data_IF_683444060978
#
_entry.id   IF_683444060978
#
_cell.length_a   1.000
_cell.length_b   1.000
_cell.length_c   1.000
_cell.angle_alpha   90.00
_cell.angle_beta   90.00
_cell.angle_gamma   90.00
#
_symmetry.space_group_name_H-M   'P 1'
#
loop_
_entity.id
_entity.type
_entity.pdbx_description
1 polymer ?
#
# COMPACT_ATOMS: atom_id res chain seq x y z
N UNK A 1 -4.65 18.48 41.83
CA UNK A 1 -3.57 18.34 41.10
C UNK A 1 -2.41 17.15 40.79
N UNK A 2 -1.41 16.94 42.16
CA UNK A 2 -0.72 15.41 42.12
C UNK A 2 -1.55 14.70 42.89
N UNK A 3 -2.39 15.12 43.82
CA UNK A 3 -3.84 13.75 44.04
C UNK A 3 -4.37 13.16 43.56
N UNK A 4 -5.35 13.74 42.31
CA UNK A 4 -5.77 13.18 41.10
C UNK A 4 -4.88 12.32 40.12
N UNK A 5 -3.41 13.16 39.77
CA UNK A 5 -2.99 12.03 39.27
C UNK A 5 -2.73 10.73 39.83
N UNK A 6 -2.79 10.21 40.93
CA UNK A 6 -2.66 9.12 41.51
C UNK A 6 -3.66 8.16 41.50
N UNK A 7 -4.46 8.27 41.24
CA UNK A 7 -6.06 7.62 40.66
C UNK A 7 -6.51 7.42 39.44
N UNK A 8 -4.92 8.32 38.63
CA UNK A 8 -5.21 7.68 37.07
C UNK A 8 -4.76 6.58 36.63
N UNK A 9 -3.85 5.57 37.53
CA UNK A 9 -3.01 4.89 37.68
C UNK A 9 -4.04 3.46 36.80
N UNK A 10 -5.00 3.36 36.48
CA UNK A 10 -5.93 2.13 36.30
C UNK A 10 -6.06 2.42 34.78
N UNK A 11 -6.06 3.98 34.33
CA UNK A 11 -6.33 3.98 32.99
C UNK A 11 -5.12 5.04 32.03
N UNK A 12 -3.93 5.12 32.82
CA UNK A 12 -2.62 5.25 32.29
C UNK A 12 -2.08 3.87 31.25
N UNK A 13 -2.51 3.28 31.92
CA UNK A 13 -2.00 1.63 31.49
C UNK A 13 -2.39 1.51 29.65
N UNK A 14 -3.40 1.89 29.23
CA UNK A 14 -4.00 2.03 28.11
C UNK A 14 -2.67 2.91 26.85
N UNK A 15 -2.39 3.91 27.27
CA UNK A 15 -1.37 5.17 26.68
C UNK A 15 -0.11 5.23 26.67
N UNK A 16 0.61 3.80 27.38
CA UNK A 16 1.83 4.06 27.20
C UNK A 16 2.38 2.88 25.78
N UNK A 17 3.58 3.62 25.37
CA UNK A 17 4.06 3.11 24.04
C UNK A 17 4.05 1.36 23.94
N UNK A 18 3.74 0.96 22.80
CA UNK A 18 3.45 -0.45 22.36
C UNK A 18 4.81 -0.60 22.61
N UNK A 19 5.14 -1.66 22.79
CA UNK A 19 6.42 -2.59 22.55
C UNK A 19 6.42 -3.70 21.58
N UNK A 20 7.14 -2.64 20.52
CA UNK A 20 7.58 -3.41 19.19
C UNK A 20 8.11 -4.78 19.10
N UNK A 21 7.27 -5.35 18.44
CA UNK A 21 8.09 -6.29 17.85
C UNK A 21 9.42 -5.88 16.93
N UNK A 22 10.75 -6.13 17.83
CA UNK A 22 11.63 -5.31 16.99
C UNK A 22 12.13 -6.15 15.89
N UNK A 23 11.88 -7.50 15.67
CA UNK A 23 12.14 -8.31 14.41
C UNK A 23 11.36 -7.82 12.81
N UNK A 24 10.37 -6.83 13.32
CA UNK A 24 9.65 -6.31 11.87
C UNK A 24 10.57 -5.60 11.56
N UNK A 25 11.41 -5.43 10.38
CA UNK A 25 12.15 -4.35 9.99
C UNK A 25 11.94 -4.32 8.49
N UNK A 26 12.16 -3.09 7.48
CA UNK A 26 11.83 -2.68 6.27
C UNK A 26 12.33 -4.15 4.95
N UNK A 27 13.11 -4.92 5.69
CA UNK A 27 13.48 -6.69 4.90
C UNK A 27 12.13 -7.07 5.06
N UNK A 28 11.21 -7.16 6.02
CA UNK A 28 10.09 -7.76 6.47
C UNK A 28 8.98 -7.51 5.19
N UNK A 29 9.49 -6.16 4.62
CA UNK A 29 8.15 -5.35 3.64
C UNK A 29 8.47 -6.06 1.63
N UNK A 30 7.46 -6.62 1.63
CA UNK A 30 7.67 -7.00 0.13
C UNK A 30 7.21 -5.73 -1.07
N UNK A 31 7.72 -5.88 -2.18
CA UNK A 31 6.95 -4.66 -2.86
C UNK A 31 6.43 -3.41 -2.66
N UNK A 32 6.98 -2.53 -1.57
CA UNK A 32 6.33 -1.53 -1.22
C UNK A 32 7.55 -0.48 -1.29
N UNK A 33 8.58 -0.28 -1.85
CA UNK A 33 9.75 0.17 -2.05
C UNK A 33 9.53 1.44 -1.80
N UNK A 34 8.62 1.85 -3.20
CA UNK A 34 8.20 3.58 -3.34
C UNK A 34 7.79 4.56 -1.66
N UNK A 35 6.99 3.42 -1.51
CA UNK A 35 6.02 4.08 -0.66
C UNK A 35 6.76 3.98 1.10
N UNK A 36 8.60 2.92 0.81
CA UNK A 36 9.21 3.03 2.52
C UNK A 36 10.48 4.12 2.09
N UNK A 37 10.42 4.70 0.70
CA UNK A 37 11.13 5.70 0.45
C UNK A 37 10.42 7.14 0.54
N UNK A 38 9.61 7.25 0.56
CA UNK A 38 8.55 8.40 0.58
C UNK A 38 8.05 8.58 1.85
N UNK A 39 8.30 7.66 2.73
CA UNK A 39 8.07 7.20 4.16
C UNK A 39 9.53 7.78 5.13
N UNK A 40 10.09 7.40 4.01
CA UNK A 40 11.81 7.69 4.74
C UNK A 40 11.84 9.40 4.40
N UNK A 41 11.65 10.10 3.69
CA UNK A 41 11.68 11.43 3.14
C UNK A 41 10.86 11.92 4.35
N UNK A 42 9.54 11.80 4.61
CA UNK A 42 8.77 12.21 5.36
C UNK A 42 9.08 12.43 6.84
N UNK A 43 9.78 11.18 7.26
CA UNK A 43 10.17 11.17 9.19
C UNK A 43 11.57 11.05 9.17
N UNK A 44 12.43 10.31 8.50
CA UNK A 44 14.09 10.61 8.40
C UNK A 44 14.83 11.47 7.96
N UNK A 45 14.36 11.93 7.04
CA UNK A 45 15.13 13.36 6.18
C UNK A 45 15.05 14.60 7.16
N UNK A 46 14.02 15.08 8.15
CA UNK A 46 13.80 16.08 9.08
C UNK A 46 14.47 15.87 10.07
N UNK A 47 14.99 14.24 10.69
CA UNK A 47 15.68 14.96 11.86
C UNK A 47 16.87 14.28 11.41
N UNK A 48 17.63 13.68 10.05
CA UNK A 48 18.85 13.44 9.78
C UNK A 48 19.33 15.01 9.47
N UNK A 49 18.66 15.53 8.42
CA UNK A 49 19.19 17.09 7.45
C UNK A 49 18.28 18.40 8.11
N UNK A 50 17.76 18.37 9.35
CA UNK A 50 17.30 19.77 9.66
C UNK A 50 18.06 20.82 9.08
N UNK A 51 19.16 20.89 8.66
CA UNK A 51 19.55 22.17 8.19
C UNK A 51 18.93 22.60 6.64
N UNK A 52 18.44 21.49 6.07
CA UNK A 52 17.55 22.01 4.68
C UNK A 52 16.75 22.24 4.65
N UNK A 53 15.50 22.28 6.09
CA UNK A 53 14.28 22.49 6.32
C UNK A 53 14.61 24.04 6.58
N UNK A 54 15.56 24.26 7.37
CA UNK A 54 15.91 25.48 7.67
C UNK A 54 16.07 26.62 6.29
N UNK A 55 17.08 26.75 5.06
CA UNK A 55 17.46 26.96 4.79
C UNK A 55 16.55 27.63 3.88
N UNK A 56 15.85 26.82 3.45
CA UNK A 56 14.20 26.77 2.37
C UNK A 56 13.36 27.54 2.92
N UNK A 57 13.09 27.42 4.68
CA UNK A 57 12.16 27.30 5.81
C UNK A 57 10.91 26.42 5.37
N UNK A 58 11.04 25.49 4.83
CA UNK A 58 10.41 24.17 4.61
C UNK A 58 9.62 23.84 6.04
N UNK A 59 8.17 23.49 6.05
CA UNK A 59 7.69 22.53 7.47
C UNK A 59 7.49 21.36 6.89
N UNK A 60 8.63 20.49 7.25
CA UNK A 60 8.27 18.99 6.77
C UNK A 60 6.77 18.54 7.34
N UNK A 61 6.27 17.95 6.20
CA UNK A 61 4.75 17.11 6.35
C UNK A 61 5.18 16.14 7.82
N UNK A 62 3.70 16.29 8.50
CA UNK A 62 3.43 15.57 9.67
C UNK A 62 2.54 14.50 9.88
N UNK A 63 1.57 14.28 9.03
CA UNK A 63 0.60 13.40 8.51
C UNK A 63 0.79 12.79 7.39
N UNK A 64 0.73 11.26 7.45
CA UNK A 64 0.37 10.63 6.25
C UNK A 64 -1.36 9.63 6.32
N UNK A 65 -1.50 9.29 5.78
CA UNK A 65 -3.03 8.44 5.04
C UNK A 65 -2.78 7.15 4.73
N UNK A 66 -2.76 6.04 4.84
CA UNK A 66 -2.55 4.65 4.61
C UNK A 66 -3.93 4.60 4.34
N UNK A 67 -4.29 4.65 2.74
CA UNK A 67 -5.69 3.52 2.55
C UNK A 67 -5.35 2.47 1.52
N UNK A 68 -6.26 2.10 1.50
CA UNK A 68 -6.52 0.52 0.22
C UNK A 68 -7.25 -0.72 0.99
N UNK A 69 -6.86 -1.64 0.28
CA UNK A 69 -7.56 -3.23 0.86
C UNK A 69 -7.12 -3.40 1.97
N UNK A 70 -8.30 -4.58 2.86
CA UNK A 70 -7.25 -4.98 3.95
C UNK A 70 -6.26 -6.54 3.57
N UNK A 71 -5.27 -6.24 4.34
CA UNK A 71 -4.24 -7.15 4.59
C UNK A 71 -3.28 -7.02 3.20
N UNK A 72 -3.23 -5.45 3.18
CA UNK A 72 -1.67 -5.17 2.21
C UNK A 72 -0.51 -4.33 2.51
N UNK A 73 -0.68 -4.66 4.05
CA UNK A 73 0.10 -4.51 5.20
C UNK A 73 0.65 -3.03 5.40
N UNK A 74 -0.66 -2.16 5.71
CA UNK A 74 -0.63 -1.04 5.84
C UNK A 74 0.19 -1.28 7.59
N UNK A 75 -0.80 -1.47 8.51
CA UNK A 75 0.10 -1.91 9.50
C UNK A 75 2.00 -2.52 9.94
N UNK A 76 1.93 -3.44 8.94
CA UNK A 76 3.51 -4.02 8.95
C UNK A 76 4.13 -2.63 8.57
N UNK A 77 4.06 -1.80 7.44
CA UNK A 77 5.30 -1.04 7.45
C UNK A 77 5.06 0.18 8.37
N UNK A 78 3.95 1.04 9.15
CA UNK A 78 4.43 1.29 10.39
C UNK A 78 5.05 0.63 11.22
N UNK A 79 4.70 -0.21 11.54
CA UNK A 79 5.48 -0.92 13.05
C UNK A 79 7.19 -0.86 12.51
N UNK A 80 7.44 -1.83 10.80
CA UNK A 80 8.88 -1.51 10.54
C UNK A 80 9.57 -0.36 10.28
N UNK A 81 8.68 0.72 9.78
CA UNK A 81 9.56 1.94 9.77
C UNK A 81 9.42 2.71 11.66
N UNK A 82 8.91 2.44 12.56
CA UNK A 82 8.91 2.61 13.79
C UNK A 82 10.35 1.98 14.00
N UNK A 83 10.49 0.93 13.86
CA UNK A 83 11.68 -0.12 14.61
C UNK A 83 13.15 0.39 13.49
N UNK A 84 12.94 0.52 12.25
CA UNK A 84 13.95 1.41 11.07
C UNK A 84 14.28 2.45 12.14
N UNK A 85 13.52 3.86 12.74
CA UNK A 85 14.65 4.51 13.03
C UNK A 85 14.86 4.81 14.48
N UNK A 86 14.27 3.64 14.86
CA UNK A 86 14.72 3.51 16.84
C UNK A 86 16.46 2.87 16.48
N UNK A 87 16.95 2.46 15.67
CA UNK A 87 18.01 1.87 14.88
C UNK A 87 19.05 3.08 15.20
N UNK A 88 19.30 2.93 16.35
CA UNK A 88 20.92 4.39 16.40
C UNK A 88 20.74 5.04 18.19
N UNK A 89 21.33 5.87 18.32
CA UNK A 89 21.34 6.50 19.45
C UNK A 89 20.12 7.58 19.75
N UNK A 90 18.98 7.38 18.80
CA UNK A 90 18.02 8.31 19.11
C UNK A 90 16.47 6.99 19.20
N UNK A 91 16.03 7.00 20.54
CA UNK A 91 14.63 6.04 20.25
C UNK A 91 13.70 6.47 20.01
N UNK A 92 13.11 6.06 19.14
CA UNK A 92 11.84 6.66 18.94
C UNK A 92 10.16 6.36 19.42
N UNK A 93 9.59 6.90 20.11
CA UNK A 93 8.04 6.30 21.07
C UNK A 93 7.00 6.39 19.44
N UNK A 94 6.70 4.84 19.71
CA UNK A 94 5.71 4.70 18.74
C UNK A 94 4.45 4.08 19.96
N UNK A 95 3.07 4.77 19.51
CA UNK A 95 1.56 4.73 20.15
C UNK A 95 0.87 4.29 18.83
N UNK A 96 0.36 3.04 19.19
CA UNK A 96 -0.17 2.63 17.73
C UNK A 96 -1.94 2.81 18.64
N UNK A 97 -2.52 2.96 18.00
CA UNK A 97 -4.32 3.03 18.38
C UNK A 97 -5.15 2.43 17.21
N UNK A 98 -6.22 1.81 17.87
CA UNK A 98 -7.10 1.32 16.53
C UNK A 98 -8.51 2.40 16.89
N UNK A 99 -8.92 2.63 15.76
CA UNK A 99 -10.20 3.76 16.17
C UNK A 99 -11.25 3.30 17.45
N UNK A 100 -11.53 1.86 17.12
CA UNK A 100 -12.51 1.64 18.20
C UNK A 100 -12.59 1.84 19.68
N UNK A 101 -10.59 1.40 19.53
CA UNK A 101 -10.73 1.67 21.02
C UNK A 101 -10.52 3.35 22.28
N UNK A 102 -10.57 3.77 21.01
CA UNK A 102 -10.74 5.56 21.33
C UNK A 102 -11.95 6.12 21.78
N UNK A 103 -13.13 4.73 21.06
CA UNK A 103 -14.34 5.43 21.61
C UNK A 103 -14.91 4.62 22.74
N UNK A 104 -16.00 5.08 23.45
CA UNK A 104 -16.25 4.81 25.28
C UNK A 104 -17.16 5.29 25.28
N UNK A 105 -18.07 4.54 25.98
CA UNK A 105 -19.74 5.13 26.60
C UNK A 105 -19.50 6.28 27.38
N UNK A 106 -18.85 6.57 27.75
CA UNK A 106 -18.96 8.19 28.73
C UNK A 106 -18.65 9.39 27.70
N UNK A 107 -19.47 9.90 27.74
CA UNK A 107 -19.05 11.29 26.96
C UNK A 107 -18.21 11.88 27.34
N UNK A 108 -17.12 12.82 26.53
CA UNK A 108 -16.13 13.59 26.71
C UNK A 108 -14.92 12.55 27.16
N UNK A 109 -14.80 11.22 27.66
CA UNK A 109 -13.53 10.48 27.97
C UNK A 109 -13.07 9.61 26.90
N UNK A 110 -13.69 9.80 25.66
CA UNK A 110 -12.89 9.40 24.20
C UNK A 110 -11.88 10.51 24.04
N UNK A 111 -12.52 11.83 24.27
CA UNK A 111 -11.62 13.36 23.80
C UNK A 111 -10.42 13.42 24.16
N UNK A 112 -11.17 13.28 26.26
CA UNK A 112 -10.11 12.96 26.93
C UNK A 112 -8.61 12.33 26.94
N UNK A 113 -9.20 11.02 26.46
CA UNK A 113 -8.18 10.19 25.61
C UNK A 113 -6.67 10.46 24.73
N UNK A 114 -7.79 10.95 23.65
CA UNK A 114 -7.12 11.21 22.59
C UNK A 114 -6.07 12.92 23.11
N UNK A 115 -6.59 13.80 24.01
CA UNK A 115 -5.80 14.62 23.89
C UNK A 115 -4.25 14.36 25.08
N UNK A 116 -4.75 13.18 26.27
CA UNK A 116 -3.56 12.47 26.78
C UNK A 116 -2.79 11.71 26.04
N UNK A 117 -3.12 11.15 25.29
CA UNK A 117 -2.25 10.72 24.04
C UNK A 117 -1.16 11.88 23.27
N UNK A 118 -1.58 12.41 22.76
CA UNK A 118 -1.30 13.52 21.98
C UNK A 118 -0.07 14.11 23.20
N UNK A 119 -0.45 14.61 24.33
CA UNK A 119 0.67 15.39 25.51
C UNK A 119 1.53 14.18 25.59
N UNK A 120 1.45 13.22 26.20
CA UNK A 120 2.30 12.13 26.32
C UNK A 120 3.52 11.93 25.13
N UNK A 121 2.80 11.84 23.79
CA UNK A 121 3.60 11.81 22.86
C UNK A 121 4.34 12.99 22.47
N UNK A 122 4.31 14.45 22.97
CA UNK A 122 4.71 15.10 23.03
C UNK A 122 5.83 15.29 24.10
N UNK A 123 5.62 14.46 25.23
CA UNK A 123 6.88 14.63 26.29
C UNK A 123 7.99 13.02 26.03
N UNK A 124 7.74 12.65 25.34
CA UNK A 124 8.04 11.71 24.12
C UNK A 124 8.89 11.37 23.51
N UNK A 125 8.99 12.77 22.62
CA UNK A 125 9.53 13.23 21.23
C UNK A 125 11.07 12.84 21.47
N UNK A 126 11.68 12.56 19.88
CA UNK A 126 10.58 12.22 18.29
C UNK A 126 9.81 11.06 19.13
N UNK A 127 8.13 11.00 18.40
CA UNK A 127 7.59 10.12 18.10
C UNK A 127 6.51 9.99 17.21
N UNK A 128 6.02 8.83 16.56
CA UNK A 128 5.03 8.66 15.91
C UNK A 128 3.88 7.91 16.27
N UNK A 129 2.69 8.21 15.56
CA UNK A 129 1.38 8.38 16.71
C UNK A 129 0.45 7.42 15.20
N UNK A 130 0.32 6.08 15.51
CA UNK A 130 -0.46 5.20 14.32
C UNK A 130 -2.02 4.96 14.75
N UNK A 131 -2.53 5.53 13.90
CA UNK A 131 -3.87 5.38 14.05
C UNK A 131 -4.48 4.18 12.99
N UNK A 132 -4.85 2.64 13.08
CA UNK A 132 -5.22 1.98 12.27
C UNK A 132 -6.97 1.76 12.76
N UNK A 133 -7.58 1.51 11.40
CA UNK A 133 -9.00 1.61 11.34
C UNK A 133 -9.29 3.28 11.79
N UNK A 134 -8.87 4.63 11.21
CA UNK A 134 -9.61 6.00 11.30
C UNK A 134 -10.52 5.94 11.53
N UNK A 135 -11.10 5.55 10.19
CA UNK A 135 -12.39 5.64 10.12
C UNK A 135 -13.57 5.38 11.01
N UNK A 136 -13.69 4.40 11.60
CA UNK A 136 -13.94 4.21 12.97
C UNK A 136 -14.20 5.53 13.88
N UNK A 137 -13.01 6.30 14.15
CA UNK A 137 -12.69 7.47 14.69
C UNK A 137 -13.55 8.58 14.61
N UNK A 138 -13.53 9.21 12.66
CA UNK A 138 -13.69 10.47 12.36
C UNK A 138 -14.41 10.12 10.71
N UNK A 139 -15.57 9.54 11.13
CA UNK A 139 -16.92 9.42 10.04
C UNK A 139 -16.42 10.35 9.38
N UNK A 140 -17.66 10.62 8.09
CA UNK A 140 -17.59 12.03 7.93
C UNK A 140 -19.38 12.46 8.07
N UNK A 141 -19.05 13.74 8.69
CA UNK A 141 -19.98 14.05 9.04
C UNK A 141 -21.56 14.25 8.23
N UNK A 142 -22.48 13.59 9.25
CA UNK A 142 -23.87 13.93 8.56
C UNK A 142 -24.61 13.89 9.36
N UNK A 143 -25.70 14.71 8.99
CA UNK A 143 -26.77 15.38 10.17
C UNK A 143 -27.39 14.07 10.77
N UNK A 144 -27.30 13.39 10.49
CA UNK A 144 -28.03 11.78 10.65
C UNK A 144 -27.04 11.09 11.71
N UNK A 145 -26.09 11.33 11.76
CA UNK A 145 -25.01 10.65 12.82
C UNK A 145 -25.03 11.55 13.99
N UNK A 146 -24.58 10.34 14.86
CA UNK A 146 -24.53 10.54 16.86
C UNK A 146 -23.60 12.58 16.51
N UNK A 147 -23.59 13.19 17.26
CA UNK A 147 -23.19 14.24 18.14
C UNK A 147 -22.01 13.87 18.03
N UNK A 148 -21.83 12.91 18.92
CA UNK A 148 -20.72 12.79 19.81
C UNK A 148 -19.02 12.12 18.93
N UNK A 149 -19.77 11.71 17.71
CA UNK A 149 -18.40 11.07 16.74
C UNK A 149 -18.03 12.57 15.90
N UNK A 150 -19.37 13.71 15.63
CA UNK A 150 -18.42 15.07 15.38
C UNK A 150 -17.60 15.82 16.46
N UNK A 151 -17.83 15.72 17.56
CA UNK A 151 -17.21 16.17 18.53
C UNK A 151 -15.70 16.01 18.80
N UNK A 152 -15.79 14.47 18.48
CA UNK A 152 -14.23 13.65 18.69
C UNK A 152 -13.80 14.09 17.42
N UNK A 153 -14.16 14.15 15.97
CA UNK A 153 -13.47 14.66 14.61
C UNK A 153 -12.79 16.00 15.12
N UNK A 154 -14.10 16.87 15.93
CA UNK A 154 -13.25 18.41 15.86
C UNK A 154 -12.39 18.06 16.99
N UNK A 155 -12.41 18.11 18.00
CA UNK A 155 -11.34 17.73 19.05
C UNK A 155 -9.66 17.07 18.34
N UNK A 156 -9.87 15.93 17.38
CA UNK A 156 -8.78 15.51 16.86
C UNK A 156 -8.01 16.68 15.22
N UNK A 157 -9.00 16.95 14.66
CA UNK A 157 -8.26 18.47 14.25
C UNK A 157 -7.82 19.28 14.46
N UNK A 158 -8.17 19.98 15.89
CA UNK A 158 -7.61 20.84 16.62
C UNK A 158 -6.38 19.93 17.08
N UNK A 159 -5.97 19.05 17.34
CA UNK A 159 -4.76 18.48 18.03
C UNK A 159 -3.97 18.47 17.06
N UNK A 160 -4.61 17.94 15.38
CA UNK A 160 -3.78 17.83 14.35
C UNK A 160 -3.06 19.23 13.88
N UNK A 161 -4.14 20.34 13.94
CA UNK A 161 -3.52 21.15 13.72
C UNK A 161 -2.75 22.50 14.49
N UNK A 162 -2.49 22.13 16.01
CA UNK A 162 -2.39 21.99 17.03
C UNK A 162 -0.68 21.89 17.12
N UNK A 163 0.16 20.47 16.09
CA UNK A 163 0.99 19.88 15.66
C UNK A 163 1.90 20.83 15.46
N UNK A 164 1.60 22.16 14.58
CA UNK A 164 3.00 22.43 14.12
C UNK A 164 3.72 22.90 15.06
N UNK A 165 2.88 23.40 15.89
CA UNK A 165 3.50 24.54 17.71
C UNK A 165 4.27 23.12 18.02
N UNK A 166 4.20 21.56 18.21
CA UNK A 166 4.59 20.94 19.03
C UNK A 166 5.49 19.98 18.61
N UNK A 167 6.67 20.33 17.24
CA UNK A 167 8.20 19.46 17.56
C UNK A 167 7.54 18.17 16.12
N UNK A 168 8.57 17.45 16.85
CA UNK A 168 8.72 16.26 16.34
C UNK A 168 7.98 14.65 15.87
N UNK A 169 6.66 15.59 15.92
CA UNK A 169 5.68 14.40 16.05
C UNK A 169 4.73 14.42 15.08
N UNK A 170 5.30 12.75 14.30
CA UNK A 170 4.44 12.40 12.99
C UNK A 170 3.64 11.24 13.15
N UNK A 171 1.76 11.39 13.13
CA UNK A 171 0.67 11.35 12.74
C UNK A 171 0.78 10.19 11.52
N UNK A 172 0.27 8.72 11.49
CA UNK A 172 -0.36 7.98 10.76
C UNK A 172 -1.41 7.19 11.00
N UNK A 173 -2.27 7.58 10.06
CA UNK A 173 -3.43 7.20 9.90
C UNK A 173 -3.81 5.81 9.01
N UNK A 174 -4.27 4.74 9.27
CA UNK A 174 -4.70 3.66 8.32
C UNK A 174 -6.24 3.53 8.20
N UNK A 175 -6.73 3.60 7.13
CA UNK A 175 -8.11 3.22 6.55
C UNK A 175 -8.45 2.12 5.52
N UNK A 176 -9.30 1.26 5.49
CA UNK A 176 -9.62 0.77 4.42
C UNK A 176 -10.58 0.91 3.13
N UNK A 177 -11.17 2.31 3.59
CA UNK A 177 -12.07 3.29 3.06
C UNK A 177 -12.11 4.44 2.88
N UNK A 178 -11.40 5.01 2.01
CA UNK A 178 -10.96 6.78 1.98
C UNK A 178 -12.76 7.53 2.33
N UNK A 179 -13.13 7.13 1.41
CA UNK A 179 -14.28 7.78 1.34
C UNK A 179 -15.12 8.40 2.66
N UNK A 180 -15.06 7.13 3.49
CA UNK A 180 -15.48 7.23 4.94
C UNK A 180 -15.02 7.92 5.71
N UNK A 181 -13.77 8.41 5.51
CA UNK A 181 -13.13 9.71 6.40
C UNK A 181 -13.77 10.87 6.23
N UNK A 182 -13.62 12.15 7.11
CA UNK A 182 -14.07 13.50 7.02
C UNK A 182 -12.74 14.03 6.05
N UNK A 183 -13.55 14.66 5.08
CA UNK A 183 -12.26 15.39 4.03
C UNK A 183 -11.74 16.51 4.70
N UNK A 184 -12.50 16.64 6.21
CA UNK A 184 -11.01 17.96 6.54
C UNK A 184 -9.65 17.82 6.98
N UNK A 185 -9.95 16.37 7.26
CA UNK A 185 -8.41 15.46 7.78
C UNK A 185 -7.87 15.56 6.92
N UNK A 186 -8.23 15.58 5.39
CA UNK A 186 -7.32 14.88 4.16
C UNK A 186 -6.30 16.80 3.80
N UNK A 187 -7.41 17.90 4.42
CA UNK A 187 -6.26 19.50 4.21
C UNK A 187 -5.16 19.04 3.78
N UNK A 188 -4.08 19.52 3.38
CA UNK A 188 -2.75 20.32 3.94
C UNK A 188 -2.50 21.07 5.23
N UNK A 189 -1.49 20.43 6.13
CA UNK A 189 -1.58 21.17 7.42
C UNK A 189 -1.74 20.26 8.34
N UNK A 190 -2.46 18.60 7.80
CA UNK A 190 -2.83 17.97 8.88
C UNK A 190 -2.73 16.26 8.02
N UNK A 191 -3.18 15.53 7.27
CA UNK A 191 -3.17 14.51 6.70
C UNK A 191 -2.49 14.65 5.08
N UNK A 192 -1.29 15.16 5.15
CA UNK A 192 -0.73 16.13 3.59
C UNK A 192 -0.11 15.36 2.83
N UNK A 193 -0.10 13.62 3.16
CA UNK A 193 0.36 12.93 2.13
C UNK A 193 -0.59 11.35 2.40
N UNK A 194 -0.88 10.62 1.40
CA UNK A 194 -1.72 9.74 1.32
C UNK A 194 -1.36 8.82 0.15
N UNK A 195 -1.14 7.89 0.71
CA UNK A 195 -0.42 6.44 0.38
C UNK A 195 -1.26 5.83 -0.05
N UNK A 196 -1.39 4.70 -1.22
CA UNK A 196 -2.20 4.13 -2.11
C UNK A 196 -1.92 2.57 -1.87
N UNK A 197 -1.98 1.18 -1.02
CA UNK A 197 -2.01 0.20 -1.02
C UNK A 197 -2.89 -0.61 -1.28
N UNK A 198 -2.01 -0.59 -2.81
CA UNK A 198 -2.70 -1.33 -3.78
C UNK A 198 -2.54 -3.40 -3.76
N UNK A 199 -3.33 -3.98 -4.47
CA UNK A 199 -2.90 -5.24 -4.06
C UNK A 199 -1.52 -5.50 -4.79
N UNK A 200 -0.48 -6.82 -4.54
CA UNK A 200 0.82 -6.88 -4.99
C UNK A 200 0.92 -7.18 -6.62
N UNK A 201 1.68 -6.71 -7.12
CA UNK A 201 1.86 -7.40 -8.48
C UNK A 201 2.68 -8.32 -8.30
N UNK A 202 2.96 -9.44 -9.86
CA UNK A 202 3.88 -10.16 -9.81
C UNK A 202 5.15 -10.43 -8.90
N UNK A 203 5.62 -9.10 -9.68
CA UNK A 203 7.23 -9.02 -8.02
C UNK A 203 7.08 -8.65 -7.20
N UNK A 204 6.26 -7.81 -6.71
CA UNK A 204 6.14 -7.85 -5.23
C UNK A 204 5.15 -9.29 -4.50
N UNK A 205 4.59 -9.93 -5.31
CA UNK A 205 3.82 -11.39 -4.79
C UNK A 205 5.23 -12.29 -4.44
N UNK A 206 6.37 -12.22 -5.36
CA UNK A 206 7.64 -13.37 -5.42
C UNK A 206 8.18 -12.41 -4.26
N UNK A 207 8.79 -11.26 -4.07
CA UNK A 207 8.83 -11.00 -3.01
C UNK A 207 8.64 -11.50 -1.37
N UNK A 208 7.06 -10.91 -1.42
CA UNK A 208 5.78 -11.11 -0.21
C UNK A 208 6.41 -13.19 0.33
N UNK A 209 6.26 -14.06 -1.16
CA UNK A 209 6.70 -15.72 -0.81
C UNK A 209 7.82 -15.46 -0.49
N UNK A 210 8.80 -14.75 -1.08
CA UNK A 210 10.37 -14.88 -0.06
C UNK A 210 10.55 -14.54 1.37
N UNK A 211 10.27 -13.40 1.43
CA UNK A 211 9.88 -13.22 2.87
C UNK A 211 9.43 -14.23 3.80
N UNK A 212 8.46 -14.86 3.53
CA UNK A 212 7.44 -15.88 4.35
C UNK A 212 8.18 -17.05 4.05
N UNK A 213 8.75 -17.58 3.53
CA UNK A 213 9.59 -18.86 3.17
C UNK A 213 10.87 -18.72 3.66
N UNK A 214 11.50 -17.65 4.05
CA UNK A 214 12.91 -17.25 4.62
C UNK A 214 13.50 -18.53 5.43
N UNK A 215 12.19 -18.61 6.41
CA UNK A 215 12.68 -19.36 7.52
C UNK A 215 12.35 -20.95 7.36
N UNK A 216 12.09 -21.28 6.10
CA UNK A 216 11.72 -22.89 6.42
C UNK A 216 13.08 -23.30 5.68
N UNK A 217 12.93 -24.79 6.62
CA UNK A 217 14.08 -25.82 5.95
C UNK A 217 13.04 -26.83 5.20
N UNK A 218 13.37 -27.42 4.29
CA UNK A 218 14.20 -26.74 3.06
C UNK A 218 13.32 -25.34 2.47
N UNK A 219 14.66 -24.82 1.90
CA UNK A 219 13.83 -23.47 1.19
C UNK A 219 13.71 -24.11 -0.62
N UNK A 220 11.87 -23.19 -0.68
CA UNK A 220 11.49 -23.15 -2.23
C UNK A 220 12.39 -22.66 -2.77
N UNK A 221 12.52 -23.87 -4.49
CA UNK A 221 13.16 -23.00 -5.53
C UNK A 221 12.42 -21.38 -5.95
N UNK A 222 13.55 -20.68 -6.20
CA UNK A 222 13.24 -19.49 -6.63
C UNK A 222 12.15 -19.34 -7.85
N UNK A 223 12.66 -20.15 -8.86
CA UNK A 223 11.81 -20.58 -9.82
C UNK A 223 10.03 -21.54 -9.46
N UNK A 224 9.94 -22.09 -8.73
CA UNK A 224 8.96 -22.23 -8.05
C UNK A 224 7.88 -21.06 -7.40
N UNK A 225 8.80 -20.02 -6.74
CA UNK A 225 8.20 -19.10 -6.39
C UNK A 225 7.41 -18.28 -7.55
N UNK A 226 8.35 -18.02 -8.31
CA UNK A 226 7.83 -17.33 -9.52
C UNK A 226 6.43 -18.11 -10.77
N UNK A 227 6.31 -18.88 -10.60
CA UNK A 227 4.90 -19.84 -10.86
C UNK A 227 4.22 -19.77 -9.99
N UNK A 228 4.43 -19.61 -8.58
CA UNK A 228 3.28 -19.57 -7.97
C UNK A 228 3.23 -17.66 -7.60
N UNK A 229 3.71 -16.88 -7.61
CA UNK A 229 3.31 -15.36 -8.22
C UNK A 229 2.73 -15.71 -9.40
N UNK A 230 2.84 -15.81 -10.36
CA UNK A 230 1.72 -16.04 -11.37
C UNK A 230 0.21 -16.72 -11.35
N UNK A 231 0.27 -17.72 -10.52
CA UNK A 231 -0.97 -18.45 -10.32
C UNK A 231 -1.81 -17.46 -9.47
N UNK A 232 -1.03 -16.66 -8.26
CA UNK A 232 -1.51 -16.21 -7.06
C UNK A 232 -2.32 -14.36 -7.61
N UNK A 233 -2.97 -14.73 -8.55
CA UNK A 233 -3.54 -13.45 -8.88
C UNK A 233 -4.69 -12.89 -8.13
N UNK A 234 -4.78 -11.31 -7.67
CA UNK A 234 -5.07 -11.20 -6.49
C UNK A 234 -5.17 -10.81 -5.29
N UNK A 235 -3.98 -11.87 -4.72
CA UNK A 235 -4.21 -12.72 -3.68
C UNK A 235 -3.32 -11.64 -2.75
N UNK A 236 -3.54 -10.80 -1.60
CA UNK A 236 -2.83 -9.77 -0.62
C UNK A 236 -1.61 -10.44 0.13
N UNK A 237 -1.11 -9.64 0.65
CA UNK A 237 -0.11 -10.05 1.72
C UNK A 237 -0.47 -11.13 2.52
N UNK A 238 -1.58 -10.65 3.63
CA UNK A 238 -2.19 -12.07 4.20
C UNK A 238 -2.85 -13.35 3.73
N UNK A 239 -2.96 -13.26 2.32
CA UNK A 239 -3.40 -13.90 1.43
C UNK A 239 -2.35 -14.75 1.64
N UNK A 240 -0.85 -14.58 0.76
CA UNK A 240 -0.04 -15.37 0.73
C UNK A 240 0.84 -15.41 1.80
N UNK A 241 0.56 -14.60 2.96
CA UNK A 241 1.14 -15.48 4.42
C UNK A 241 0.13 -16.48 4.64
N UNK A 242 -1.10 -16.64 4.43
CA UNK A 242 -2.23 -17.76 4.81
C UNK A 242 -1.76 -18.69 4.25
N UNK A 243 -1.82 -18.60 2.56
CA UNK A 243 -1.29 -19.53 1.80
C UNK A 243 -0.10 -20.88 2.23
N UNK A 244 0.97 -20.50 2.13
CA UNK A 244 2.10 -20.29 3.01
C UNK A 244 1.75 -21.47 4.40
N UNK A 245 1.25 -21.26 5.15
CA UNK A 245 0.80 -21.94 6.30
C UNK A 245 -0.18 -22.76 6.17
N UNK A 246 -1.33 -22.80 5.01
CA UNK A 246 -2.32 -23.73 4.81
C UNK A 246 -1.18 -25.10 3.81
N UNK A 247 -0.41 -24.56 3.69
CA UNK A 247 0.48 -25.40 2.72
C UNK A 247 1.10 -26.21 3.82
N UNK A 248 1.94 -25.65 4.78
CA UNK A 248 2.76 -26.61 5.95
C UNK A 248 1.80 -27.55 6.39
N UNK A 249 0.46 -27.11 6.66
CA UNK A 249 -0.50 -27.51 7.36
C UNK A 249 -1.07 -29.16 6.31
N UNK A 250 -1.35 -28.50 4.99
CA UNK A 250 -1.55 -29.88 4.22
C UNK A 250 -0.41 -30.90 4.29
N UNK A 251 0.93 -30.13 4.34
CA UNK A 251 2.07 -31.50 4.16
C UNK A 251 2.28 -32.34 5.51
N UNK A 252 1.61 -31.05 7.09
CA UNK A 252 1.36 -31.86 8.35
C UNK A 252 0.17 -33.39 8.07
N UNK A 253 -0.72 -32.53 7.39
CA UNK A 253 -2.45 -33.63 7.44
C UNK A 253 -1.37 -34.93 6.45
N UNK A 254 -0.34 -34.60 5.23
CA UNK A 254 -0.30 -35.59 4.45
C UNK A 254 0.40 -36.62 5.37
N UNK A 255 1.64 -36.67 6.13
CA UNK A 255 2.57 -37.20 6.84
C UNK A 255 2.42 -38.00 7.63
N UNK A 256 0.92 -37.01 8.70
CA UNK A 256 0.39 -37.44 9.84
C UNK A 256 -0.63 -37.31 9.59
N UNK A 257 -1.18 -38.30 9.20
CA UNK A 257 -3.45 -38.13 9.43
C UNK A 257 -3.61 -38.30 10.70
N UNK A 258 -2.64 -39.48 11.79
CA UNK A 258 -3.79 -39.97 12.86
C UNK A 258 -3.15 -38.65 14.23
N UNK A 259 -2.65 -37.42 13.79
CA UNK A 259 -2.52 -36.38 14.75
C UNK A 259 -4.21 -36.26 14.59
N UNK A 260 -5.04 -36.01 13.72
CA UNK A 260 -6.43 -36.10 13.69
C UNK A 260 -7.42 -36.81 14.46
N UNK A 261 -6.77 -38.01 14.85
CA UNK A 261 -7.48 -39.09 15.45
C UNK A 261 -7.41 -39.09 16.74
N UNK A 262 -6.16 -38.93 17.23
CA UNK A 262 -5.61 -39.01 18.51
C UNK A 262 -6.06 -37.57 19.67
N UNK A 263 -6.37 -37.69 20.43
CA UNK A 263 -6.80 -36.53 21.65
C UNK A 263 -5.17 -35.85 22.41
N UNK A 264 -4.48 -37.14 22.36
CA UNK A 264 -3.08 -37.08 22.34
C UNK A 264 -1.82 -36.37 21.61
N UNK A 265 -0.79 -35.60 22.40
CA UNK A 265 0.00 -35.17 21.43
C UNK A 265 0.82 -36.46 21.37
N UNK A 266 1.40 -36.48 19.79
CA UNK A 266 2.30 -37.76 19.39
C UNK A 266 3.64 -37.24 19.14
N UNK A 267 4.62 -37.57 19.39
CA UNK A 267 5.97 -37.77 18.85
C UNK A 267 6.14 -37.97 17.23
N UNK A 268 6.46 -36.75 17.16
CA UNK A 268 6.60 -36.59 15.70
C UNK A 268 7.84 -36.27 15.09
N UNK A 269 8.66 -37.05 13.93
CA UNK A 269 9.95 -36.38 13.50
C UNK A 269 9.22 -35.63 12.61
N UNK A 270 9.87 -33.74 13.12
CA UNK A 270 9.90 -32.72 12.29
C UNK A 270 10.46 -33.01 10.64
N UNK A 271 11.92 -33.72 11.13
CA UNK A 271 12.35 -33.89 9.46
C UNK A 271 11.81 -34.12 8.70
N UNK A 272 10.63 -34.88 9.22
CA UNK A 272 10.53 -35.76 7.84
C UNK A 272 9.15 -35.09 6.95
N UNK A 273 8.83 -34.05 7.44
CA UNK A 273 7.66 -32.83 7.08
C UNK A 273 8.14 -32.09 5.40
N UNK A 274 8.48 -32.62 4.67
CA UNK A 274 8.49 -31.86 3.75
C UNK A 274 7.38 -31.15 2.72
N UNK A 275 7.15 -30.56 2.51
CA UNK A 275 6.22 -29.31 2.02
C UNK A 275 7.07 -29.65 0.13
N UNK A 276 5.61 -29.92 -0.42
CA UNK A 276 5.68 -30.28 -1.89
C UNK A 276 4.81 -29.47 -2.77
N UNK A 277 4.90 -29.16 -4.37
CA UNK A 277 4.31 -28.32 -5.00
C UNK A 277 2.41 -28.71 -5.11
N UNK A 278 2.35 -30.03 -4.53
CA UNK A 278 0.94 -30.92 -4.66
C UNK A 278 0.45 -30.12 -3.24
N UNK A 279 1.45 -30.14 -2.21
CA UNK A 279 0.30 -28.99 -0.86
C UNK A 279 -0.17 -27.31 -0.99
N UNK A 280 0.69 -27.04 -1.66
CA UNK A 280 0.53 -25.88 -2.47
C UNK A 280 -0.48 -25.87 -3.78
N UNK A 281 -1.05 -26.60 -4.23
CA UNK A 281 -2.26 -26.72 -5.24
C UNK A 281 -3.12 -26.74 -3.85
N UNK A 282 -3.35 -28.04 -2.83
CA UNK A 282 -4.34 -28.03 -2.26
C UNK A 282 -4.69 -27.35 -1.43
N UNK A 283 -3.91 -26.39 -1.17
CA UNK A 283 -3.89 -24.71 -0.47
C UNK A 283 -4.45 -23.63 -1.08
N UNK A 284 -4.09 -23.74 -2.21
CA UNK A 284 -4.48 -22.42 -3.26
C UNK A 284 -6.50 -22.79 -3.15
N UNK A 285 -6.72 -24.40 -3.80
CA UNK A 285 -8.08 -24.55 -3.38
C UNK A 285 -8.86 -24.21 -2.19
N UNK A 286 -7.96 -24.08 -1.21
CA UNK A 286 -9.11 -23.87 0.13
C UNK A 286 -8.67 -22.54 0.49
N UNK A 287 -7.77 -21.88 -0.49
CA UNK A 287 -8.03 -20.45 0.32
C UNK A 287 -9.20 -19.45 -0.71
N UNK A 288 -9.86 -18.57 0.01
CA UNK A 288 -10.38 -17.54 -1.32
C UNK A 288 -9.32 -16.60 -1.06
N UNK A 289 -9.20 -15.65 -2.28
CA UNK A 289 -8.35 -14.60 -1.99
C UNK A 289 -9.07 -13.52 -1.73
N UNK A 290 -8.58 -12.58 -1.29
CA UNK A 290 -9.43 -10.88 -0.83
C UNK A 290 -9.81 -10.68 -2.07
N UNK A 291 -9.06 -10.65 -3.28
CA UNK A 291 -10.15 -9.54 -4.28
C UNK A 291 -11.69 -10.49 -4.66
N UNK A 292 -11.39 -11.40 -4.65
CA UNK A 292 -12.75 -12.48 -4.94
C UNK A 292 -13.47 -12.55 -3.70
N UNK A 293 -13.03 -12.07 -2.75
CA UNK A 293 -14.26 -11.44 -1.40
C UNK A 293 -14.96 -10.55 -1.63
N UNK A 294 -14.23 -9.28 -2.55
CA UNK A 294 -15.04 -7.92 -2.88
C UNK A 294 -15.82 -8.03 -4.05
N UNK A 295 -14.85 -8.36 -4.98
CA UNK A 295 -15.51 -8.54 -6.62
C UNK A 295 -14.46 -9.32 -7.25
N UNK A 296 -15.04 -10.44 -8.40
CA UNK A 296 -14.12 -10.84 -9.64
C UNK A 296 -13.26 -10.62 -9.81
N UNK A 297 -11.82 -11.02 -10.07
CA UNK A 297 -10.54 -10.08 -10.72
C UNK A 297 -11.37 -10.46 -12.21
N UNK A 298 -11.08 -9.61 -12.77
CA UNK A 298 -11.31 -9.54 -14.48
C UNK A 298 -10.19 -10.33 -14.84
N UNK A 299 -9.07 -10.23 -14.62
CA UNK A 299 -7.82 -10.51 -14.99
C UNK A 299 -7.34 -12.24 -14.73
N UNK A 300 -7.12 -12.78 -15.95
CA UNK A 300 -6.79 -14.28 -15.43
C UNK A 300 -5.72 -14.80 -16.44
N UNK A 301 -4.66 -15.46 -16.20
CA UNK A 301 -3.88 -15.74 -17.23
C UNK A 301 -4.37 -17.08 -17.91
N UNK A 302 -3.66 -16.99 -19.39
CA UNK A 302 -3.64 -18.36 -20.13
C UNK A 302 -3.64 -19.29 -19.47
N UNK A 303 -4.67 -20.52 -19.61
CA UNK A 303 -4.55 -21.68 -19.33
C UNK A 303 -3.17 -22.28 -20.16
N UNK A 304 -2.79 -22.95 -19.75
CA UNK A 304 -1.44 -24.27 -20.34
C UNK A 304 -2.20 -24.88 -21.60
N UNK A 305 -3.42 -25.03 -21.61
CA UNK A 305 -3.84 -25.99 -22.39
C UNK A 305 -3.86 -25.20 -24.15
N UNK A 306 -4.42 -23.41 -23.45
CA UNK A 306 -4.63 -22.42 -24.69
C UNK A 306 -3.60 -21.63 -25.14
N UNK A 307 -2.64 -21.61 -23.64
CA UNK A 307 -1.12 -20.92 -24.22
C UNK A 307 -0.67 -21.29 -25.45
N UNK A 308 -0.20 -22.27 -26.11
CA UNK A 308 0.91 -22.60 -26.99
C UNK A 308 -0.36 -21.59 -28.97
N UNK A 309 -1.92 -22.37 -28.45
CA UNK A 309 -2.30 -21.55 -29.52
C UNK A 309 -2.24 -20.19 -29.66
N UNK A 310 -3.13 -19.35 -28.65
CA UNK A 310 -3.53 -18.08 -28.13
C UNK A 310 -1.98 -17.15 -27.82
N UNK A 311 -1.02 -17.59 -27.30
CA UNK A 311 -0.36 -16.93 -27.11
C UNK A 311 0.88 -15.71 -28.16
N UNK A 312 0.75 -16.48 -29.02
CA UNK A 312 1.24 -15.26 -30.87
C UNK A 312 0.20 -14.21 -30.60
N UNK A 313 -0.67 -14.06 -30.55
CA UNK A 313 -2.16 -13.80 -30.84
C UNK A 313 -2.21 -12.69 -29.61
N UNK A 314 -2.17 -13.14 -28.26
CA UNK A 314 -1.77 -12.00 -27.44
C UNK A 314 -0.81 -11.15 -27.17
N UNK A 315 0.53 -11.30 -27.89
CA UNK A 315 1.93 -11.04 -27.80
C UNK A 315 1.52 -9.73 -28.99
N UNK A 316 0.70 -10.15 -30.03
CA UNK A 316 0.14 -8.95 -31.38
C UNK A 316 -0.82 -8.18 -30.68
N UNK A 317 -1.56 -8.29 -30.07
CA UNK A 317 -2.57 -7.86 -29.55
C UNK A 317 -1.65 -6.57 -27.94
N UNK A 318 -0.92 -7.10 -27.29
CA UNK A 318 0.04 -6.36 -26.10
C UNK A 318 0.84 -5.63 -26.96
N UNK A 319 1.48 -5.74 -28.53
CA UNK A 319 2.07 -4.70 -29.28
C UNK A 319 1.48 -3.62 -29.82
N UNK A 320 0.49 -3.93 -30.00
CA UNK A 320 -0.83 -3.22 -30.57
C UNK A 320 -1.11 -1.96 -29.73
N UNK A 321 -1.49 -2.64 -28.40
CA UNK A 321 -2.07 -2.15 -27.01
C UNK A 321 -0.88 -1.33 -26.56
N UNK A 322 0.71 -1.05 -26.83
CA UNK A 322 1.67 -0.37 -26.54
C UNK A 322 1.92 1.18 -27.54
N UNK A 323 1.47 0.79 -28.97
CA UNK A 323 1.10 1.75 -29.70
C UNK A 323 -0.03 3.01 -29.16
N UNK A 324 -1.11 2.01 -29.12
CA UNK A 324 -2.40 2.87 -28.63
C UNK A 324 -2.65 3.25 -27.17
N UNK A 325 -1.43 2.77 -26.25
CA UNK A 325 -1.93 3.51 -24.82
C UNK A 325 -0.17 2.91 -24.66
N UNK A 326 0.98 4.25 -24.79
CA UNK A 326 2.00 4.17 -24.66
C UNK A 326 2.58 4.07 -22.94
N UNK A 327 2.12 4.58 -22.30
CA UNK A 327 1.72 4.68 -20.40
C UNK A 327 1.54 2.82 -20.60
N UNK A 328 1.15 1.55 -21.05
CA UNK A 328 1.48 0.01 -21.00
C UNK A 328 2.63 -0.05 -20.72
N UNK A 329 3.04 0.61 -21.75
CA UNK A 329 4.67 0.30 -21.79
C UNK A 329 5.54 0.49 -20.38
N UNK A 330 5.41 1.44 -19.68
CA UNK A 330 5.60 1.38 -18.54
C UNK A 330 5.91 0.34 -17.14
N UNK A 331 4.19 0.15 -17.65
CA UNK A 331 3.95 -1.62 -16.83
C UNK A 331 5.03 -2.90 -17.23
N UNK A 332 4.56 -3.01 -18.63
CA UNK A 332 5.52 -4.07 -18.86
C UNK A 332 6.80 -4.15 -19.28
N UNK A 333 8.10 -2.90 -19.15
CA UNK A 333 9.33 -2.71 -19.41
C UNK A 333 9.58 -2.85 -17.89
N UNK A 334 9.15 -2.75 -16.87
CA UNK A 334 9.68 -3.13 -15.44
C UNK A 334 10.25 -4.97 -15.23
N UNK A 335 10.14 -5.50 -15.75
CA UNK A 335 10.35 -6.88 -16.02
C UNK A 335 11.75 -6.92 -16.33
N UNK A 336 12.64 -6.09 -17.19
CA UNK A 336 14.00 -6.14 -17.17
C UNK A 336 15.15 -5.27 -16.89
N UNK A 337 14.55 -4.27 -16.00
CA UNK A 337 15.98 -3.41 -14.77
C UNK A 337 15.62 -3.82 -13.39
N UNK A 338 16.20 -4.33 -13.20
CA UNK A 338 17.07 -4.34 -11.37
C UNK A 338 17.43 -2.97 -11.53
N UNK A 339 16.46 -1.78 -10.60
CA UNK A 339 17.64 -1.63 -9.59
C UNK A 339 16.30 -0.69 -8.76
N UNK A 340 16.40 -0.87 -7.74
CA UNK A 340 14.99 -0.34 -7.15
C UNK A 340 14.98 1.52 -6.50
N UNK A 341 16.19 1.84 -6.54
CA UNK A 341 17.13 3.20 -6.40
C UNK A 341 16.58 4.17 -7.63
N UNK A 342 16.17 3.59 -8.76
CA UNK A 342 15.78 4.82 -9.71
C UNK A 342 14.69 5.22 -10.24
N UNK A 343 13.36 5.07 -9.42
CA UNK A 343 12.26 5.62 -9.61
C UNK A 343 11.92 6.97 -9.24
N UNK A 344 12.79 7.02 -8.12
CA UNK A 344 12.69 8.74 -7.47
C UNK A 344 13.30 9.46 -8.67
N UNK A 345 14.92 8.77 -9.01
CA UNK A 345 15.86 9.87 -9.64
C UNK A 345 15.40 9.18 -11.16
N UNK A 346 14.32 8.28 -11.57
CA UNK A 346 13.70 9.21 -13.31
C UNK A 346 13.17 9.91 -13.31
N UNK A 347 12.27 10.04 -12.19
CA UNK A 347 10.99 11.38 -13.02
C UNK A 347 12.12 12.51 -13.08
N UNK A 348 12.95 12.83 -11.97
CA UNK A 348 13.96 13.70 -11.74
C UNK A 348 15.24 13.57 -12.39
N UNK A 349 15.41 12.61 -13.43
CA UNK A 349 16.60 12.12 -14.08
C UNK A 349 16.14 13.07 -15.47
N UNK A 350 15.32 14.55 -15.29
CA UNK A 350 15.22 15.32 -16.42
C UNK A 350 16.55 16.34 -16.04
N UNK A 351 17.76 16.21 -16.91
CA UNK A 351 18.78 17.03 -16.76
C UNK A 351 19.97 16.53 -15.80
N UNK A 352 20.71 15.42 -16.41
CA UNK A 352 22.30 16.05 -16.21
C UNK A 352 22.27 17.46 -16.14
N UNK A 353 22.78 18.20 -14.86
CA UNK A 353 22.40 19.72 -14.47
C UNK A 353 23.54 20.33 -15.00
N UNK A 354 24.03 20.55 -16.20
CA UNK A 354 24.75 21.39 -17.21
C UNK A 354 23.79 21.78 -18.11
N UNK A 355 22.31 21.91 -18.30
CA UNK A 355 21.74 23.06 -19.03
C UNK A 355 20.35 23.67 -18.45
N UNK A 356 20.52 23.25 -17.53
CA UNK A 356 18.87 23.89 -16.39
C UNK A 356 19.45 25.51 -16.36
N UNK A 357 18.42 26.16 -16.59
CA UNK A 357 18.61 28.05 -15.95
C UNK A 357 19.24 28.10 -14.93
N UNK A 358 19.50 28.43 -14.19
CA UNK A 358 19.85 29.12 -12.64
C UNK A 358 19.06 29.77 -12.53
N UNK A 359 17.68 29.68 -11.54
CA UNK A 359 16.95 30.37 -11.19
C UNK A 359 17.48 32.18 -10.48
N UNK A 360 18.59 31.41 -9.82
CA UNK A 360 19.13 33.09 -9.18
C UNK A 360 20.08 33.64 -9.90
N UNK A 361 20.68 33.40 -11.33
CA UNK A 361 21.24 34.26 -12.04
C UNK A 361 20.59 34.85 -13.33
N UNK A 362 20.59 36.35 -13.11
CA UNK A 362 19.69 37.06 -14.13
C UNK A 362 20.91 37.51 -15.25
N UNK A 363 21.71 36.98 -15.52
CA UNK A 363 23.03 37.31 -16.30
C UNK A 363 23.76 36.13 -17.70
N UNK A 364 22.84 36.19 -18.99
CA UNK A 364 23.60 35.34 -19.68
C UNK A 364 24.73 35.69 -20.06
N UNK A 365 25.79 34.57 -19.49
CA UNK A 365 26.86 34.66 -19.78
C UNK A 365 27.11 33.43 -21.10
N UNK A 366 27.06 33.98 -22.09
CA UNK A 366 27.42 33.86 -23.48
C UNK A 366 26.75 34.19 -24.99
N UNK A 367 27.08 34.97 -25.39
CA UNK A 367 26.64 35.64 -27.42
C UNK A 367 26.37 34.50 -27.93
N UNK A 368 25.21 33.86 -28.04
CA UNK A 368 25.15 32.93 -29.26
C UNK A 368 23.77 33.49 -29.87
N UNK A 369 23.56 33.96 -31.66
CA UNK A 369 22.80 34.80 -31.56
C UNK A 369 21.51 33.47 -32.40
N UNK A 370 20.20 33.36 -32.15
CA UNK A 370 19.32 32.48 -31.52
C UNK A 370 18.66 31.63 -31.16
N UNK A 371 18.58 31.63 -29.63
CA UNK A 371 17.85 30.96 -28.78
C UNK A 371 16.81 31.65 -28.12
N UNK A 372 15.64 31.39 -28.59
CA UNK A 372 13.95 32.06 -28.25
C UNK A 372 14.65 32.22 -26.35
N UNK A 373 13.74 32.50 -25.93
CA UNK A 373 13.93 32.48 -24.32
C UNK A 373 13.18 31.44 -23.60
N UNK A 374 13.87 30.53 -23.38
CA UNK A 374 13.44 29.18 -22.40
C UNK A 374 12.69 29.62 -21.45
N UNK A 375 11.73 29.43 -21.46
CA UNK A 375 10.77 29.48 -20.08
C UNK A 375 11.11 28.66 -19.06
N UNK A 376 11.80 29.62 -18.12
CA UNK A 376 12.43 29.12 -16.72
C UNK A 376 11.13 27.73 -16.44
N UNK A 377 10.10 27.92 -16.76
CA UNK A 377 9.23 26.27 -16.44
C UNK A 377 8.61 26.22 -17.73
N UNK A 378 9.24 25.04 -18.33
CA UNK A 378 8.92 23.92 -19.48
C UNK A 378 7.76 23.47 -19.10
N UNK A 379 6.93 23.61 -19.15
CA UNK A 379 5.36 22.76 -19.04
C UNK A 379 4.81 22.10 -20.49
N UNK A 380 5.92 22.86 -20.74
CA UNK A 380 5.46 21.84 -22.47
C UNK A 380 5.96 20.56 -22.48
N UNK A 381 5.04 19.23 -22.04
CA UNK A 381 5.45 17.92 -21.87
C UNK A 381 5.98 17.92 -23.47
N UNK A 382 7.05 17.42 -23.69
CA UNK A 382 7.40 16.91 -25.12
C UNK A 382 6.85 15.57 -25.20
N UNK A 383 5.93 15.33 -25.92
CA UNK A 383 5.00 13.91 -26.44
C UNK A 383 6.16 13.01 -26.29
N UNK A 384 7.96 13.45 -26.52
CA UNK A 384 8.81 12.72 -27.16
C UNK A 384 9.04 11.42 -25.13
N UNK A 385 8.67 12.09 -24.56
CA UNK A 385 8.79 12.19 -22.84
C UNK A 385 8.06 11.76 -22.17
N UNK A 386 6.67 12.46 -22.40
CA UNK A 386 5.19 11.93 -21.61
C UNK A 386 4.10 11.60 -23.00
N UNK A 387 4.76 10.12 -23.53
CA UNK A 387 3.66 9.69 -24.85
C UNK A 387 1.92 10.05 -24.85
N UNK A 388 1.44 11.19 -25.34
CA UNK A 388 0.21 11.99 -24.82
C UNK A 388 -0.96 10.79 -25.60
N UNK A 389 -1.77 10.20 -25.33
CA UNK A 389 -2.74 9.72 -26.00
C UNK A 389 -3.57 9.65 -26.12
N UNK A 390 -4.16 10.44 -27.60
CA UNK A 390 -5.77 11.41 -27.56
C UNK A 390 -7.05 10.09 -27.59
N UNK A 391 -7.38 10.07 -27.03
CA UNK A 391 -9.26 9.31 -26.44
C UNK A 391 -8.38 8.09 -27.22
N UNK A 392 -7.79 6.74 -26.44
CA UNK A 392 -7.47 5.57 -26.41
C UNK A 392 -8.46 4.96 -26.68
N UNK A 393 -8.99 3.90 -27.55
CA UNK A 393 -10.25 2.90 -27.70
C UNK A 393 -9.45 2.10 -28.30
N UNK A 394 -9.71 0.82 -27.82
CA UNK A 394 -8.93 -0.83 -28.24
C UNK A 394 -10.17 -1.61 -28.13
N UNK A 395 -10.86 -2.33 -29.09
CA UNK A 395 -11.98 -3.06 -29.17
C UNK A 395 -11.32 -4.80 -30.02
N UNK A 396 -11.50 -5.85 -29.20
CA UNK A 396 -11.11 -7.05 -29.74
C UNK A 396 -12.47 -8.02 -30.48
N UNK A 397 -12.21 -7.78 -31.55
CA UNK A 397 -13.23 -8.52 -32.12
C UNK A 397 -12.65 -10.25 -33.11
N UNK A 398 -13.53 -10.92 -32.96
CA UNK A 398 -13.63 -12.22 -33.37
C UNK A 398 -14.51 -12.99 -33.76
N UNK A 399 -14.58 -13.97 -34.67
CA UNK A 399 -15.71 -15.28 -34.55
C UNK A 399 -16.53 -15.79 -32.95
N UNK A 400 -17.65 -16.31 -32.80
CA UNK A 400 -17.85 -16.46 -31.31
C UNK A 400 -17.72 -17.78 -31.50
N UNK A 401 -16.94 -18.15 -30.50
CA UNK A 401 -15.52 -19.10 -30.07
C UNK A 401 -14.11 -19.37 -30.23
N UNK A 402 -13.81 -18.20 -30.86
CA UNK A 402 -12.36 -17.70 -30.87
C UNK A 402 -11.76 -17.17 -29.80
N UNK A 403 -12.29 -17.42 -28.45
CA UNK A 403 -11.78 -17.48 -27.06
C UNK A 403 -11.31 -15.79 -26.88
N UNK A 404 -11.91 -14.72 -27.57
CA UNK A 404 -11.72 -13.50 -27.19
C UNK A 404 -12.16 -12.84 -25.97
N UNK A 405 -13.33 -13.69 -25.74
CA UNK A 405 -14.01 -13.03 -24.56
C UNK A 405 -13.44 -13.83 -23.03
N UNK A 406 -13.40 -15.17 -23.50
CA UNK A 406 -12.99 -16.21 -22.26
C UNK A 406 -11.90 -16.02 -22.15
N UNK A 407 -10.60 -15.79 -22.71
CA UNK A 407 -9.44 -16.44 -23.04
C UNK A 407 -8.38 -15.18 -23.37
N UNK A 408 -8.46 -14.79 -24.61
CA UNK A 408 -7.57 -13.20 -24.54
C UNK A 408 -7.85 -11.95 -23.65
N UNK A 409 -9.23 -11.86 -23.61
CA UNK A 409 -9.07 -10.57 -22.73
C UNK A 409 -9.17 -10.55 -21.38
N UNK A 410 -9.27 -11.82 -20.83
CA UNK A 410 -8.83 -11.72 -19.67
C UNK A 410 -7.02 -11.47 -19.48
N UNK A 411 -6.65 -12.10 -20.14
CA UNK A 411 -5.20 -12.50 -20.55
C UNK A 411 -4.42 -11.00 -20.72
N UNK A 412 -5.26 -10.19 -21.32
CA UNK A 412 -4.44 -8.57 -21.50
C UNK A 412 -4.54 -8.42 -20.54
N UNK A 413 -5.80 -8.38 -19.99
CA UNK A 413 -6.34 -7.13 -18.01
C UNK A 413 -4.63 -7.97 -17.39
N UNK A 414 -4.66 -9.68 -17.23
CA UNK A 414 -3.46 -9.59 -16.37
C UNK A 414 -2.45 -9.41 -16.31
N UNK A 415 -2.24 -8.90 -18.25
CA UNK A 415 -0.87 -8.18 -18.61
C UNK A 415 -0.53 -7.40 -18.20
N UNK A 416 -1.75 -6.26 -17.71
CA UNK A 416 -2.00 -5.01 -17.61
C UNK A 416 -2.31 -4.92 -15.97
N UNK A 417 -1.76 -5.66 -15.10
CA UNK A 417 -2.27 -6.46 -13.29
C UNK A 417 -1.89 -4.93 -12.84
N UNK A 418 -1.06 -4.03 -13.32
CA UNK A 418 -0.13 -2.81 -12.68
C UNK A 418 -0.91 -1.41 -12.66
N UNK A 419 -2.46 -1.30 -13.38
CA UNK A 419 -3.21 -0.98 -13.66
C UNK A 419 -4.78 -0.86 -13.10
N UNK A 420 -5.73 -0.24 -12.38
CA UNK A 420 -6.77 0.10 -11.93
C UNK A 420 -7.69 -0.66 -13.10
N UNK A 421 -8.32 -1.62 -12.73
CA UNK A 421 -9.68 -2.28 -13.62
C UNK A 421 -10.51 -2.27 -13.03
N UNK A 422 -11.88 -1.54 -13.75
CA UNK A 422 -12.58 -1.75 -13.59
C UNK A 422 -13.71 -2.05 -14.58
N UNK A 423 -14.71 -3.13 -14.42
CA UNK A 423 -15.23 -3.84 -15.40
C UNK A 423 -17.16 -3.00 -14.94
N UNK A 424 -17.77 -2.79 -16.09
CA UNK A 424 -19.03 -2.60 -16.31
C UNK A 424 -19.64 -3.66 -17.24
N UNK A 425 -20.14 -4.62 -16.40
CA UNK A 425 -20.93 -5.67 -17.35
C UNK A 425 -22.07 -5.78 -16.36
N UNK A 426 -23.18 -6.38 -17.25
CA UNK A 426 -24.95 -6.99 -16.78
C UNK A 426 -25.13 -6.86 -15.87
N UNK A 427 -23.59 -8.23 -15.04
CA UNK A 427 -23.90 -8.74 -14.17
C UNK A 427 -23.57 -7.09 -12.69
N UNK A 428 -22.79 -6.23 -12.97
CA UNK A 428 -22.50 -5.34 -11.99
C UNK A 428 -23.42 -4.45 -12.06
N UNK A 429 -24.13 -3.87 -13.53
CA UNK A 429 -25.41 -3.80 -13.72
C UNK A 429 -26.83 -3.15 -12.55
N UNK A 430 -26.81 -4.33 -12.90
CA UNK A 430 -28.17 -5.43 -12.58
C UNK A 430 -28.39 -5.73 -11.12
N UNK A 431 -26.85 -5.84 -10.49
CA UNK A 431 -26.97 -6.61 -8.60
C UNK A 431 -27.27 -5.51 -7.47
N UNK A 432 -26.61 -4.01 -8.34
CA UNK A 432 -26.95 -2.91 -7.42
C UNK A 432 -28.39 -2.59 -6.90
N UNK A 433 -28.84 -1.74 -5.86
CA UNK A 433 -30.50 -1.76 -5.37
C UNK A 433 -30.69 -0.42 -5.94
N UNK A 434 -29.44 0.43 -6.51
CA UNK A 434 -29.61 2.01 -7.39
C UNK A 434 -30.04 1.92 -9.08
N UNK A 435 -30.55 2.36 -9.49
CA UNK A 435 -30.83 2.91 -11.34
C UNK A 435 -29.89 2.13 -11.75
N UNK A 436 -29.41 1.36 -12.75
CA UNK A 436 -28.16 1.32 -13.46
C UNK A 436 -27.63 2.98 -14.39
N UNK A 437 -28.18 3.51 -14.30
CA UNK A 437 -27.41 4.49 -14.74
C UNK A 437 -26.57 5.60 -13.71
N UNK A 438 -27.21 4.88 -12.32
CA UNK A 438 -26.36 5.43 -11.38
C UNK A 438 -25.66 4.95 -10.41
N UNK A 439 -25.89 3.68 -10.95
CA UNK A 439 -24.62 2.48 -10.92
C UNK A 439 -23.10 2.64 -12.20
N UNK A 440 -23.30 2.85 -13.22
CA UNK A 440 -22.69 3.66 -14.27
C UNK A 440 -22.03 5.01 -14.32
N UNK A 441 -22.72 5.86 -13.24
CA UNK A 441 -21.99 6.99 -12.97
C UNK A 441 -20.89 6.96 -11.59
N UNK A 442 -21.00 5.84 -11.02
CA UNK A 442 -19.88 5.49 -9.73
C UNK A 442 -19.09 4.54 -10.09
N UNK A 443 -19.26 3.69 -10.67
CA UNK A 443 -18.15 2.99 -11.16
C UNK A 443 -16.71 4.11 -12.29
#
# INVERSE_FOLDING_TARGET
IHKDRMKIGASLADVDPMQIDCSVRFDGVGGLSDHISALKEMVVFPLLYPEVFERFKIQPPRGCLFYGPPGTGKTLVARALANECSQGDRRIAFFMRKGADCLSKWVGESERQLRLLFDQAYQMRPSIIFFDEIDGLAPVRSSKQDQIHSSIVSTLLALLDGLDSRGEIVVIGATNRLDSIDPALRRPGRFDREFLFSLPNKEARKEIFKIHTRDWTPKPLDTFLEELAEKCVGYCGADIKSLCAEAALCALRRRYPQIYKSSEKLQLDIASINITAKDFVMAMQKTVPASQKAVASPGRALSPISKPLLENTLGRILQALQRVFPHAELALKKDQQQDSLNHILRNDAIDSDEESPSIFEAKPTHKMPGREKEKFLNFSRNAYYQPTSCRPRFLLVGEPGYGQTSHLAPAVIHALEKFPVYTLDLSVLFVSITSPEETCAQV
#
